data_IF_342002449453
#
_entry.id   IF_342002449453
#
_cell.length_a   1.000
_cell.length_b   1.000
_cell.length_c   1.000
_cell.angle_alpha   90.00
_cell.angle_beta   90.00
_cell.angle_gamma   90.00
#
_symmetry.space_group_name_H-M   'P 1'
#
loop_
_entity.id
_entity.type
_entity.pdbx_description
1 polymer ?
#
# COMPACT_ATOMS: atom_id res chain seq x y z
N UNK A 1 -13.26 19.39 -19.15
CA UNK A 1 -13.18 20.15 -17.56
C UNK A 1 -14.21 20.67 -17.39
N UNK A 2 -15.35 20.36 -16.42
CA UNK A 2 -16.55 21.68 -15.95
C UNK A 2 -15.63 22.35 -15.18
N UNK A 3 -16.32 24.10 -15.27
CA UNK A 3 -15.91 25.21 -14.67
C UNK A 3 -15.64 24.79 -13.18
N UNK A 4 -16.33 24.30 -12.20
CA UNK A 4 -16.25 23.76 -10.71
C UNK A 4 -14.99 22.63 -10.59
N UNK A 5 -14.58 21.85 -11.57
CA UNK A 5 -13.67 21.18 -11.07
C UNK A 5 -12.17 21.76 -11.76
N UNK A 6 -12.09 22.69 -12.48
CA UNK A 6 -11.01 23.67 -13.47
C UNK A 6 -10.60 24.65 -11.68
N UNK A 7 -11.94 25.01 -11.42
CA UNK A 7 -11.46 25.94 -10.10
C UNK A 7 -10.72 25.27 -9.01
N UNK A 8 -12.07 24.16 -8.53
CA UNK A 8 -10.91 23.36 -7.96
C UNK A 8 -9.99 22.38 -7.91
N UNK A 9 -9.35 22.37 -9.29
CA UNK A 9 -8.13 22.02 -9.44
C UNK A 9 -6.83 22.69 -9.06
N UNK A 10 -7.30 24.19 -9.27
CA UNK A 10 -6.59 25.60 -9.22
C UNK A 10 -6.41 25.52 -7.90
N UNK A 11 -7.26 25.78 -6.81
CA UNK A 11 -7.41 26.11 -5.33
C UNK A 11 -6.95 24.91 -4.83
N UNK A 12 -6.50 23.63 -5.38
CA UNK A 12 -6.15 22.39 -4.51
C UNK A 12 -4.38 22.45 -5.22
N UNK A 13 -3.96 23.01 -6.34
CA UNK A 13 -2.62 23.09 -6.35
C UNK A 13 -2.09 24.46 -5.62
N UNK A 14 -2.85 25.59 -5.67
CA UNK A 14 -1.98 26.99 -4.24
C UNK A 14 -2.22 26.84 -3.25
N UNK A 15 -3.29 25.77 -2.68
CA UNK A 15 -3.20 24.98 -1.40
C UNK A 15 -1.78 24.68 -1.38
N UNK A 16 -1.60 23.28 -1.98
CA UNK A 16 -0.33 22.24 -2.04
C UNK A 16 0.57 23.02 -1.86
N UNK A 17 0.97 24.29 -2.60
CA UNK A 17 1.98 24.69 -2.98
C UNK A 17 2.32 25.50 -1.44
N UNK A 18 1.34 26.41 -1.02
CA UNK A 18 1.61 26.76 -0.03
C UNK A 18 1.57 26.32 1.37
N UNK A 19 0.74 25.05 1.70
CA UNK A 19 0.97 24.64 2.72
C UNK A 19 1.51 22.86 2.99
N UNK A 20 2.28 22.70 1.90
CA UNK A 20 3.25 21.43 1.45
C UNK A 20 4.20 21.90 2.58
N UNK A 21 4.42 20.94 3.94
CA UNK A 21 5.68 21.28 4.51
C UNK A 21 6.85 21.39 4.11
N UNK A 22 7.96 21.87 4.48
CA UNK A 22 9.37 22.07 4.17
C UNK A 22 10.42 21.21 4.78
N UNK A 23 11.34 20.86 4.40
CA UNK A 23 12.25 20.16 5.00
C UNK A 23 12.30 19.35 6.33
N UNK A 24 12.09 18.68 7.29
CA UNK A 24 12.39 18.26 8.44
C UNK A 24 13.63 18.08 8.56
N UNK A 25 13.66 18.03 9.94
CA UNK A 25 15.20 17.64 10.95
C UNK A 25 15.04 15.99 11.10
N UNK A 26 14.36 15.38 10.37
CA UNK A 26 14.00 13.50 10.49
C UNK A 26 13.69 13.41 9.01
N UNK A 27 14.33 12.17 8.67
CA UNK A 27 14.21 11.37 7.26
C UNK A 27 12.22 11.12 7.22
N UNK A 28 11.82 11.54 6.30
CA UNK A 28 10.12 11.26 5.59
C UNK A 28 9.95 9.58 5.08
N UNK A 29 9.26 8.94 5.52
CA UNK A 29 9.21 7.99 4.73
C UNK A 29 9.00 7.83 3.30
N UNK A 30 9.63 6.97 2.41
CA UNK A 30 9.41 6.93 1.14
C UNK A 30 7.82 6.47 0.72
N UNK A 31 7.55 5.29 1.93
CA UNK A 31 6.09 4.96 1.54
C UNK A 31 5.94 4.94 3.31
N UNK A 32 4.32 4.29 3.39
CA UNK A 32 3.73 3.98 4.47
C UNK A 32 4.10 2.89 5.31
N UNK A 33 5.13 2.37 4.75
CA UNK A 33 6.01 0.87 5.25
C UNK A 33 7.14 1.28 5.97
N UNK A 34 7.63 2.51 5.93
CA UNK A 34 8.50 2.89 6.47
C UNK A 34 8.76 3.80 7.85
N UNK A 35 7.64 3.82 8.04
CA UNK A 35 6.82 4.70 9.21
C UNK A 35 7.74 4.11 10.71
N UNK A 36 8.67 4.10 11.09
CA UNK A 36 9.51 3.59 12.50
C UNK A 36 9.46 4.23 13.45
N UNK A 37 9.48 5.76 13.45
CA UNK A 37 9.23 6.17 14.21
C UNK A 37 8.12 7.01 15.04
N UNK A 38 8.09 7.08 16.57
CA UNK A 38 7.10 8.41 16.94
C UNK A 38 6.75 9.59 16.45
N UNK A 39 7.70 10.45 15.88
CA UNK A 39 7.99 11.53 15.31
C UNK A 39 7.51 11.75 13.95
N UNK A 40 7.75 10.17 13.33
CA UNK A 40 7.39 10.93 11.57
C UNK A 40 5.39 10.13 12.02
N UNK A 41 5.26 9.24 12.95
CA UNK A 41 3.99 9.13 12.58
C UNK A 41 3.21 9.95 12.83
N UNK A 42 3.73 10.91 13.83
CA UNK A 42 2.41 12.25 14.18
C UNK A 42 2.86 13.23 13.83
N UNK A 43 3.82 13.54 12.92
CA UNK A 43 3.95 14.23 12.21
C UNK A 43 3.03 13.89 10.42
N UNK A 44 2.75 13.14 10.30
CA UNK A 44 2.01 12.30 8.77
C UNK A 44 0.78 12.08 9.26
N UNK A 45 0.32 12.33 10.60
CA UNK A 45 -1.35 11.94 10.87
C UNK A 45 -1.53 13.11 11.00
N UNK A 46 -0.99 14.22 11.34
CA UNK A 46 -1.27 15.77 11.70
C UNK A 46 -1.48 16.40 10.27
N UNK A 47 -0.59 16.05 9.55
CA UNK A 47 -0.23 16.38 8.01
C UNK A 47 -1.42 16.13 7.18
N UNK A 48 -2.00 14.22 7.55
CA UNK A 48 -3.25 14.07 6.76
C UNK A 48 -4.62 14.09 6.99
N UNK A 49 -4.55 15.32 8.68
CA UNK A 49 -5.48 15.74 9.28
C UNK A 49 -5.81 17.17 8.73
N UNK A 50 -4.84 17.76 8.32
CA UNK A 50 -4.77 18.97 7.66
C UNK A 50 -4.96 19.05 6.22
N UNK A 51 -4.54 18.02 5.31
CA UNK A 51 -5.19 17.69 4.27
C UNK A 51 -6.86 17.34 4.12
N UNK A 52 -7.18 16.50 4.97
CA UNK A 52 -8.64 16.20 5.09
C UNK A 52 -9.36 17.79 5.16
N UNK A 53 -8.86 18.08 6.53
CA UNK A 53 -9.62 19.59 7.27
C UNK A 53 -9.80 20.82 5.33
N UNK A 54 -8.51 20.40 4.60
CA UNK A 54 -8.86 21.37 3.61
C UNK A 54 -9.87 20.72 2.58
N UNK A 55 -10.55 19.62 2.87
CA UNK A 55 -11.47 19.08 1.50
C UNK A 55 -10.41 18.15 0.45
N UNK A 56 -9.45 18.09 0.34
CA UNK A 56 -8.68 17.26 -0.34
C UNK A 56 -8.28 16.06 -0.52
N UNK A 57 -8.48 15.64 0.87
CA UNK A 57 -8.71 13.95 1.17
C UNK A 57 -10.27 13.83 1.39
N UNK A 58 -10.17 12.02 0.62
CA UNK A 58 -11.94 12.03 0.95
C UNK A 58 -13.01 12.38 -0.06
N UNK A 59 -12.30 13.44 -0.78
CA UNK A 59 -13.35 14.21 -1.67
C UNK A 59 -14.31 13.79 -2.73
N UNK A 60 -14.21 12.72 -3.10
CA UNK A 60 -15.14 11.68 -3.57
C UNK A 60 -15.83 10.33 -2.58
N UNK A 61 -15.48 10.51 -1.22
CA UNK A 61 -16.36 9.73 -0.57
C UNK A 61 -17.69 10.38 -0.04
N UNK A 62 -18.52 9.88 0.53
CA UNK A 62 -19.63 10.27 0.58
C UNK A 62 -20.05 10.93 1.51
N UNK A 63 -20.44 12.46 1.84
CA UNK A 63 -20.77 13.32 2.71
C UNK A 63 -21.25 13.23 4.13
N UNK A 64 -22.59 12.20 3.90
CA UNK A 64 -23.05 11.88 5.07
C UNK A 64 -22.03 11.23 6.14
N UNK A 65 -21.08 10.52 5.52
CA UNK A 65 -19.75 9.60 6.75
C UNK A 65 -18.78 11.35 6.66
N UNK A 66 -18.70 11.99 6.28
CA UNK A 66 -17.14 12.71 6.20
C UNK A 66 -16.91 13.23 5.58
N UNK A 67 -17.17 12.09 4.28
CA UNK A 67 -16.13 13.00 2.50
C UNK A 67 -16.69 14.06 2.04
N UNK A 68 -16.32 14.42 1.16
CA UNK A 68 -16.59 15.82 0.14
C UNK A 68 -17.98 15.52 -0.56
N UNK A 69 -18.52 14.61 -1.14
CA UNK A 69 -19.56 14.22 -1.56
C UNK A 69 -19.43 14.64 -3.02
N UNK A 70 -18.39 15.08 -3.87
CA UNK A 70 -17.50 15.45 -5.50
C UNK A 70 -17.58 14.02 -5.61
N UNK A 71 -16.62 14.29 -7.25
CA UNK A 71 -16.54 12.99 -8.25
C UNK A 71 -15.03 12.73 -8.03
N UNK A 72 -14.90 11.49 -8.39
CA UNK A 72 -13.74 11.20 -8.33
C UNK A 72 -12.69 11.76 -9.18
N UNK A 73 -12.99 12.59 -9.90
CA UNK A 73 -11.71 13.50 -10.89
C UNK A 73 -11.65 14.53 -10.09
N UNK A 74 -12.60 15.30 -8.67
CA UNK A 74 -12.09 16.16 -7.69
C UNK A 74 -10.95 15.16 -7.19
N UNK A 75 -11.22 13.99 -7.11
CA UNK A 75 -9.70 13.54 -5.99
C UNK A 75 -8.65 13.09 -6.77
N UNK A 76 -8.82 12.66 -8.62
CA UNK A 76 -8.22 12.49 -8.85
C UNK A 76 -6.91 13.82 -9.22
N UNK A 77 -7.74 15.19 -9.39
CA UNK A 77 -6.93 16.65 -9.31
C UNK A 77 -6.72 16.99 -7.81
N UNK A 78 -6.83 16.41 -7.06
CA UNK A 78 -6.22 16.48 -5.94
C UNK A 78 -5.06 15.89 -5.36
N UNK A 79 -5.03 14.65 -5.45
CA UNK A 79 -3.52 13.75 -5.61
C UNK A 79 -2.43 13.79 -6.77
N UNK A 80 -3.30 14.60 -7.65
CA UNK A 80 -2.51 15.09 -9.13
C UNK A 80 -1.35 16.38 -8.55
N UNK A 81 -2.11 17.35 -7.67
CA UNK A 81 -1.50 18.65 -6.94
C UNK A 81 -0.29 17.89 -5.66
N UNK A 82 -1.14 17.53 -5.21
CA UNK A 82 -0.21 16.70 -3.72
C UNK A 82 1.31 16.14 -4.41
N UNK A 83 0.87 15.72 -5.80
CA UNK A 83 2.21 14.66 -6.13
C UNK A 83 3.23 16.09 -6.68
N UNK A 84 2.66 16.96 -7.11
CA UNK A 84 2.86 18.06 -8.36
C UNK A 84 3.66 18.75 -7.49
N UNK A 85 3.49 18.87 -6.26
CA UNK A 85 4.09 19.75 -4.46
C UNK A 85 4.91 18.77 -4.02
N UNK A 86 5.36 17.93 -4.32
CA UNK A 86 6.44 16.50 -3.20
C UNK A 86 6.03 16.51 -1.99
N UNK A 87 4.40 16.79 -1.70
CA UNK A 87 3.73 16.48 -0.58
C UNK A 87 4.32 15.56 0.29
N UNK A 88 4.14 15.50 1.74
CA UNK A 88 4.00 14.01 2.48
C UNK A 88 2.89 12.89 2.00
N UNK A 89 3.24 12.14 2.10
CA UNK A 89 2.74 10.24 2.16
C UNK A 89 1.17 10.79 3.19
N UNK A 90 0.40 10.02 2.65
CA UNK A 90 -0.54 10.04 3.72
C UNK A 90 -0.01 8.55 4.75
N UNK A 91 -0.47 8.91 5.99
CA UNK A 91 0.03 7.57 6.72
C UNK A 91 -0.91 6.54 6.71
N UNK A 92 -2.15 6.96 6.67
CA UNK A 92 -3.32 5.89 7.08
C UNK A 92 -3.82 4.77 5.78
N UNK A 93 -2.60 4.89 5.26
CA UNK A 93 -2.50 4.03 3.40
C UNK A 93 -3.73 2.76 3.73
N UNK A 94 -3.77 1.79 4.58
CA UNK A 94 -4.64 0.61 5.15
C UNK A 94 -6.25 1.30 5.16
N UNK A 95 -5.83 2.46 5.85
CA UNK A 95 -7.68 3.13 6.56
C UNK A 95 -8.17 3.80 4.90
N UNK A 96 -7.31 4.50 4.53
CA UNK A 96 -7.67 4.94 3.33
C UNK A 96 -8.25 4.30 1.63
N UNK A 97 -7.45 2.82 1.42
CA UNK A 97 -6.90 2.46 0.27
C UNK A 97 -7.61 0.81 0.43
N UNK A 98 -7.90 0.74 1.59
CA UNK A 98 -8.71 -1.03 1.90
C UNK A 98 -9.73 -0.96 3.41
N UNK A 99 -9.50 -0.27 4.59
CA UNK A 99 -10.82 -0.77 4.77
C UNK A 99 -11.46 0.50 4.58
N UNK A 100 -11.71 1.47 4.36
CA UNK A 100 -12.69 2.53 3.88
C UNK A 100 -13.51 2.05 3.21
N UNK A 101 -12.67 1.55 1.70
CA UNK A 101 -13.72 1.34 0.30
C UNK A 101 -14.67 0.62 0.82
N UNK A 102 -13.72 -0.77 1.74
CA UNK A 102 -14.69 -2.22 1.97
C UNK A 102 -15.78 -1.99 2.93
N UNK A 103 -15.30 -0.83 3.89
CA UNK A 103 -16.66 -0.55 4.61
C UNK A 103 -18.14 -0.05 3.74
N UNK A 104 -17.45 1.35 3.07
CA UNK A 104 -18.48 1.99 2.20
C UNK A 104 -19.01 1.08 1.41
N UNK A 105 -18.42 0.06 0.73
CA UNK A 105 -19.42 -1.19 0.01
C UNK A 105 -20.11 -1.93 0.53
N UNK A 106 -19.57 -2.66 2.14
CA UNK A 106 -19.71 -3.66 2.67
C UNK A 106 -20.09 -3.98 3.69
N UNK A 107 -19.76 -2.25 4.40
CA UNK A 107 -19.89 -1.74 5.84
C UNK A 107 -21.98 -1.46 6.10
N UNK A 108 -22.00 -1.95 7.42
CA UNK A 108 -23.66 -1.54 7.90
C UNK A 108 -23.62 0.18 7.91
N UNK A 109 -24.54 0.56 7.97
CA UNK A 109 -24.83 1.96 8.13
C UNK A 109 -24.00 2.96 9.53
N UNK A 110 -24.25 1.64 10.89
CA UNK A 110 -23.75 1.95 11.90
C UNK A 110 -22.08 1.78 11.74
N UNK A 111 -21.30 0.68 10.47
CA UNK A 111 -19.67 0.86 10.86
C UNK A 111 -19.54 2.14 9.41
N UNK A 112 -20.12 2.44 8.62
CA UNK A 112 -20.28 3.71 7.80
C UNK A 112 -19.90 4.96 8.75
N UNK A 113 -20.72 5.06 9.69
CA UNK A 113 -21.04 6.37 10.54
C UNK A 113 -19.99 6.87 11.91
N UNK A 114 -19.61 5.13 12.09
CA UNK A 114 -18.52 4.72 13.06
C UNK A 114 -17.54 5.40 12.51
N UNK A 115 -16.86 5.14 11.40
CA UNK A 115 -14.98 5.10 11.12
C UNK A 115 -14.71 5.41 9.74
N UNK A 116 -15.91 5.81 8.89
CA UNK A 116 -15.15 6.52 7.82
C UNK A 116 -14.59 8.18 8.02
N UNK A 117 -14.88 8.92 9.13
CA UNK A 117 -14.58 10.10 9.38
C UNK A 117 -13.28 9.91 10.08
N UNK A 118 -13.21 9.01 10.68
CA UNK A 118 -12.10 8.63 11.93
C UNK A 118 -10.97 7.99 10.57
N UNK A 119 -11.17 7.46 9.74
CA UNK A 119 -10.10 6.97 8.51
C UNK A 119 -9.46 8.19 7.68
N UNK A 120 -10.52 9.24 7.38
CA UNK A 120 -10.11 10.22 6.53
C UNK A 120 -9.28 11.51 7.51
N UNK A 121 -9.23 11.72 8.65
CA UNK A 121 -8.66 12.28 9.24
C UNK A 121 -7.71 12.04 10.55
N UNK A 122 -7.34 10.42 10.02
CA UNK A 122 -6.46 9.92 10.74
C UNK A 122 -6.50 9.67 12.49
N UNK A 123 -7.60 9.98 12.75
CA UNK A 123 -8.07 9.48 14.14
C UNK A 123 -7.98 7.95 14.66
N UNK A 124 -8.53 7.31 13.36
CA UNK A 124 -8.37 5.78 13.32
C UNK A 124 -7.80 5.72 12.70
N UNK A 125 -6.69 5.15 12.96
CA UNK A 125 -5.77 4.21 12.50
C UNK A 125 -5.77 2.75 11.85
N UNK A 126 -5.63 2.39 10.58
CA UNK A 126 -5.71 0.88 10.31
C UNK A 126 -5.02 0.26 10.15
N UNK A 127 -4.61 -0.83 10.34
CA UNK A 127 -3.85 -2.22 9.68
C UNK A 127 -4.18 -3.67 9.53
N UNK A 128 -3.50 -4.08 9.00
CA UNK A 128 -4.04 -5.76 7.97
C UNK A 128 -3.68 -6.87 8.88
N UNK A 129 -4.83 -7.51 9.39
CA UNK A 129 -4.47 -8.90 9.51
C UNK A 129 -4.94 -9.90 8.84
N UNK A 130 -4.07 -10.19 8.34
CA UNK A 130 -3.56 -11.54 6.98
C UNK A 130 -3.20 -12.30 6.69
N UNK A 131 -1.64 -12.48 6.86
CA UNK A 131 -0.93 -13.06 6.69
C UNK A 131 -0.20 -13.76 8.61
N UNK A 132 0.19 -14.91 8.66
CA UNK A 132 0.56 -15.95 9.83
C UNK A 132 1.77 -16.20 9.62
N UNK A 133 2.35 -16.64 10.34
CA UNK A 133 3.94 -17.29 10.18
C UNK A 133 3.79 -18.68 9.25
N UNK A 134 2.91 -19.36 8.94
CA UNK A 134 3.05 -20.46 8.44
C UNK A 134 2.09 -20.00 7.52
N UNK A 135 1.38 -19.05 7.30
CA UNK A 135 0.43 -18.76 6.40
C UNK A 135 -0.14 -17.24 5.31
N UNK A 136 1.30 -17.29 4.53
CA UNK A 136 1.53 -15.90 3.88
C UNK A 136 1.08 -16.55 2.80
N UNK A 137 1.91 -16.90 1.90
CA UNK A 137 1.00 -17.21 0.38
C UNK A 137 -0.19 -18.05 0.40
N UNK A 138 -0.10 -18.79 1.00
CA UNK A 138 -1.31 -19.83 1.25
C UNK A 138 -2.37 -19.37 2.42
N UNK A 139 -2.71 -18.15 2.02
CA UNK A 139 -3.63 -16.84 3.24
C UNK A 139 -4.73 -17.85 3.51
N UNK A 140 -5.78 -18.89 2.42
CA UNK A 140 -6.59 -19.62 2.33
C UNK A 140 -6.68 -20.81 3.90
N UNK A 141 -5.48 -20.81 4.04
CA UNK A 141 -5.33 -22.11 5.25
C UNK A 141 -4.99 -20.96 7.04
N UNK A 142 -5.19 -19.54 7.03
CA UNK A 142 -4.94 -18.88 8.11
C UNK A 142 -5.87 -19.93 9.32
N UNK A 143 -5.53 -20.00 9.90
CA UNK A 143 -5.40 -20.66 11.81
C UNK A 143 -6.26 -19.69 12.91
N UNK A 144 -5.84 -18.85 12.69
CA UNK A 144 -6.07 -17.60 13.90
C UNK A 144 -7.62 -17.65 14.07
N UNK A 145 -7.81 -18.18 15.23
CA UNK A 145 -9.33 -19.40 15.84
C UNK A 145 -10.09 -17.86 16.37
N UNK A 146 -11.50 -17.75 15.65
CA UNK A 146 -12.56 -17.28 16.38
C UNK A 146 -13.41 -17.71 16.75
N UNK A 147 -13.90 -17.85 17.87
CA UNK A 147 -14.86 -18.93 18.39
C UNK A 147 -15.97 -17.52 19.03
N UNK A 148 -17.46 -17.58 19.16
CA UNK A 148 -18.65 -16.88 19.41
C UNK A 148 -18.78 -17.36 20.44
N UNK A 149 -19.01 -16.28 21.40
CA UNK A 149 -19.64 -16.23 22.64
C UNK A 149 -20.50 -15.31 22.65
N UNK A 150 -21.53 -15.69 22.57
CA UNK A 150 -22.61 -14.49 22.78
C UNK A 150 -22.48 -13.41 21.68
N UNK A 151 -22.41 -11.77 21.76
CA UNK A 151 -22.23 -11.18 21.14
C UNK A 151 -20.83 -10.23 20.72
N UNK A 152 -19.91 -11.51 21.01
CA UNK A 152 -18.54 -11.39 21.25
C UNK A 152 -17.80 -12.44 20.34
N UNK A 153 -16.45 -12.21 19.87
CA UNK A 153 -15.69 -13.48 19.21
C UNK A 153 -14.57 -13.70 20.04
N UNK A 154 -14.12 -14.66 20.66
CA UNK A 154 -12.66 -14.94 21.14
C UNK A 154 -11.86 -15.24 20.41
N UNK A 155 -10.72 -15.00 19.79
CA UNK A 155 -9.72 -14.64 19.37
C UNK A 155 -8.25 -15.43 19.84
N UNK A 156 -7.69 -16.22 19.11
CA UNK A 156 -6.88 -16.91 19.59
C UNK A 156 -5.85 -17.36 18.38
N UNK A 157 -4.40 -17.04 18.65
CA UNK A 157 -3.75 -17.01 17.48
C UNK A 157 -2.47 -15.95 16.82
N UNK A 158 -1.99 -15.84 16.03
CA UNK A 158 -0.96 -14.67 15.61
C UNK A 158 -1.02 -14.19 14.36
N UNK A 159 -1.09 -12.70 14.03
CA UNK A 159 -0.53 -12.72 12.88
C UNK A 159 0.44 -11.88 12.14
N UNK A 160 0.98 -11.78 10.92
CA UNK A 160 2.53 -11.23 11.00
C UNK A 160 2.82 -10.34 9.97
N UNK A 161 3.19 -9.18 10.03
CA UNK A 161 3.56 -8.81 8.68
C UNK A 161 2.18 -7.35 8.53
N UNK A 162 2.20 -7.09 10.02
CA UNK A 162 0.84 -6.33 10.33
C UNK A 162 1.56 -4.88 10.22
N UNK A 163 1.30 -3.98 8.77
CA UNK A 163 2.00 -3.01 9.07
C UNK A 163 1.23 -2.24 9.53
N UNK A 164 2.03 -1.46 10.67
CA UNK A 164 1.40 -0.47 11.63
C UNK A 164 1.08 -0.76 12.41
N UNK A 165 1.26 -2.41 13.06
CA UNK A 165 0.38 -2.48 14.46
C UNK A 165 0.37 -1.87 15.83
N UNK A 166 1.12 -1.68 15.96
CA UNK A 166 1.49 -0.56 17.02
C UNK A 166 0.78 0.73 17.38
N UNK A 167 0.47 1.15 15.97
CA UNK A 167 -0.17 2.43 15.99
C UNK A 167 -1.67 2.58 16.04
N UNK A 168 -2.22 1.10 15.31
CA UNK A 168 -3.53 0.73 14.56
C UNK A 168 -4.53 1.56 15.82
N UNK A 169 -5.62 1.69 16.06
CA UNK A 169 -7.07 1.36 16.57
C UNK A 169 -8.14 0.21 16.39
N UNK A 170 -8.09 -0.25 14.82
CA UNK A 170 -8.84 -0.89 14.16
C UNK A 170 -7.68 -2.05 13.63
N UNK A 171 -8.42 -3.18 13.17
CA UNK A 171 -7.52 -4.25 11.94
C UNK A 171 -8.72 -4.56 11.17
N UNK A 172 -8.45 -4.60 10.37
CA UNK A 172 -9.07 -5.44 8.59
C UNK A 172 -9.18 -7.25 9.07
N UNK A 173 -9.46 -8.02 9.75
CA UNK A 173 -8.76 -9.17 10.27
C UNK A 173 -9.96 -10.24 9.40
N UNK A 174 -8.81 -11.20 9.05
CA UNK A 174 -9.23 -12.73 8.55
C UNK A 174 -9.09 -13.79 9.35
N UNK A 175 -9.84 -14.23 9.92
CA UNK A 175 -10.01 -15.42 11.02
C UNK A 175 -11.04 -16.74 10.41
N UNK A 176 -10.35 -17.69 11.34
CA UNK A 176 -10.93 -19.13 11.47
C UNK A 176 -12.13 -19.30 12.21
N UNK A 177 -13.05 -19.40 11.74
CA UNK A 177 -14.53 -19.73 12.76
C UNK A 177 -15.16 -21.12 12.51
N UNK A 178 -14.92 -21.41 11.41
CA UNK A 178 -15.45 -22.95 11.09
C UNK A 178 -13.84 -23.97 10.77
N UNK A 179 -13.23 -24.73 11.78
CA UNK A 179 -12.25 -25.94 11.41
C UNK A 179 -13.01 -27.16 10.76
N UNK A 180 -14.35 -27.35 10.55
CA UNK A 180 -14.76 -28.93 10.32
C UNK A 180 -15.23 -28.20 8.59
N UNK A 181 -15.10 -27.26 8.12
CA UNK A 181 -15.17 -26.38 7.32
C UNK A 181 -15.21 -27.41 5.79
N UNK A 182 -16.22 -27.40 4.70
CA UNK A 182 -15.89 -28.57 4.01
C UNK A 182 -14.22 -28.26 2.69
N UNK A 183 -13.98 -26.97 2.81
CA UNK A 183 -12.40 -26.25 2.44
C UNK A 183 -12.13 -25.34 3.01
N UNK A 184 -11.03 -24.86 2.86
CA UNK A 184 -9.86 -24.11 3.51
C UNK A 184 -10.30 -22.47 3.65
N UNK A 185 -11.43 -22.40 2.51
CA UNK A 185 -12.05 -21.07 2.17
C UNK A 185 -13.31 -20.90 3.11
N UNK A 186 -14.22 -22.02 2.89
CA UNK A 186 -15.30 -21.83 3.67
C UNK A 186 -15.42 -21.70 5.39
N UNK A 187 -14.54 -21.92 5.90
CA UNK A 187 -14.43 -21.57 7.16
C UNK A 187 -14.01 -20.66 7.60
N UNK A 188 -13.08 -19.69 7.42
CA UNK A 188 -12.46 -18.01 7.14
C UNK A 188 -13.82 -17.00 7.35
N UNK A 189 -13.79 -16.36 8.22
CA UNK A 189 -15.01 -14.59 8.63
C UNK A 189 -14.02 -13.45 8.67
N UNK A 190 -14.68 -12.55 8.43
CA UNK A 190 -13.77 -11.28 8.47
C UNK A 190 -14.65 -10.05 9.33
N UNK A 191 -12.95 -9.26 9.83
CA UNK A 191 -13.65 -8.67 10.70
C UNK A 191 -13.00 -7.27 11.01
N UNK A 192 -13.85 -6.22 11.23
CA UNK A 192 -13.55 -4.72 11.87
C UNK A 192 -13.17 -4.78 13.28
N UNK A 193 -11.61 -5.31 13.98
CA UNK A 193 -11.26 -5.95 14.99
C UNK A 193 -10.79 -4.45 15.79
N UNK A 194 -11.47 -3.96 17.06
CA UNK A 194 -10.48 -3.08 17.69
C UNK A 194 -9.25 -3.62 17.72
N UNK A 195 -8.20 -3.08 18.20
CA UNK A 195 -6.78 -3.03 18.59
C UNK A 195 -6.04 -3.05 20.17
N UNK A 196 -7.04 -2.82 20.35
CA UNK A 196 -6.64 -1.88 21.93
C UNK A 196 -7.56 -2.47 22.59
N UNK A 197 -7.51 -3.57 22.95
CA UNK A 197 -8.62 -4.68 23.78
C UNK A 197 -7.30 -5.59 24.23
N UNK A 198 -7.79 -6.11 25.67
CA UNK A 198 -6.98 -7.18 26.58
C UNK A 198 -7.11 -8.19 25.09
N UNK A 199 -5.46 -8.57 25.71
CA UNK A 199 -5.52 -10.07 25.45
C UNK A 199 -4.94 -9.99 23.75
N UNK A 200 -4.78 -8.64 23.32
CA UNK A 200 -4.23 -8.31 21.74
C UNK A 200 -2.74 -8.00 22.43
N UNK A 201 -1.55 -8.32 21.69
CA UNK A 201 0.14 -7.44 22.02
C UNK A 201 0.74 -7.45 20.48
N UNK A 202 1.67 -6.40 20.25
CA UNK A 202 1.93 -6.16 19.44
C UNK A 202 3.61 -6.02 19.78
N UNK A 203 4.38 -7.04 18.73
CA UNK A 203 5.93 -6.95 19.15
C UNK A 203 6.73 -6.47 17.37
N UNK A 204 7.28 -5.35 17.22
CA UNK A 204 7.83 -4.71 16.70
C UNK A 204 8.63 -5.55 15.53
N UNK A 205 8.49 -5.86 14.08
CA UNK A 205 9.89 -6.19 13.42
C UNK A 205 10.92 -5.26 12.47
N UNK A 206 12.22 -5.77 13.30
CA UNK A 206 12.92 -4.63 12.32
C UNK A 206 13.19 -5.31 11.10
N UNK A 207 13.05 -4.66 10.11
CA UNK A 207 13.48 -4.66 8.53
C UNK A 207 14.74 -4.10 7.94
N UNK A 208 14.89 -4.47 7.19
CA UNK A 208 16.88 -4.51 7.06
C UNK A 208 17.15 -3.07 6.39
N UNK A 209 16.36 -2.06 6.21
CA UNK A 209 15.93 -0.95 6.53
C UNK A 209 16.66 -0.41 7.40
N UNK A 210 16.34 -1.49 8.67
CA UNK A 210 16.31 -0.97 9.80
C UNK A 210 14.77 -0.34 10.64
N UNK A 211 13.93 -0.01 10.13
CA UNK A 211 12.99 0.69 10.95
C UNK A 211 11.99 -0.55 11.30
N UNK A 212 11.24 -0.04 12.17
CA UNK A 212 9.56 -0.74 12.64
C UNK A 212 8.74 -1.00 11.87
N UNK A 213 8.19 -1.00 10.55
CA UNK A 213 6.94 -0.27 10.06
C UNK A 213 5.96 -1.73 10.04
N UNK A 214 6.57 -2.73 10.71
CA UNK A 214 5.39 -4.24 10.81
C UNK A 214 5.80 -4.62 12.48
N UNK A 215 4.63 -5.03 12.69
CA UNK A 215 4.51 -5.92 13.46
C UNK A 215 3.84 -7.43 13.31
N UNK A 216 4.59 -8.65 14.47
CA UNK A 216 4.03 -9.06 14.81
C UNK A 216 2.74 -9.07 15.48
N UNK A 217 1.49 -9.21 15.53
CA UNK A 217 0.21 -9.30 16.14
C UNK A 217 -0.03 -10.48 16.84
N UNK A 218 -0.14 -10.78 18.61
CA UNK A 218 -0.41 -11.95 19.15
C UNK A 218 -2.16 -11.80 19.81
N UNK A 219 -3.00 -12.57 19.54
CA UNK A 219 -4.24 -12.88 20.02
C UNK A 219 -4.13 -13.95 21.07
N UNK A 220 -4.64 -13.47 22.32
CA UNK A 220 -4.56 -14.72 23.82
C UNK A 220 -6.06 -14.42 24.31
N UNK A 221 -6.94 -14.89 24.05
CA UNK A 221 -8.05 -14.80 24.62
C UNK A 221 -8.90 -13.33 24.44
N UNK A 222 -8.46 -12.91 23.40
CA UNK A 222 -8.66 -11.71 22.96
C UNK A 222 -10.52 -11.20 22.44
N UNK A 223 -10.61 -10.32 23.05
CA UNK A 223 -12.60 -10.74 22.99
C UNK A 223 -12.52 -9.60 21.84
N UNK A 224 -13.64 -9.16 20.97
CA UNK A 224 -13.87 -8.99 20.16
C UNK A 224 -15.24 -8.52 19.87
N UNK A 225 -16.18 -8.03 19.68
CA UNK A 225 -17.38 -7.15 19.09
C UNK A 225 -18.08 -8.00 17.85
N UNK A 226 -18.79 -8.85 18.06
CA UNK A 226 -19.75 -9.77 17.13
C UNK A 226 -19.76 -8.54 15.90
N UNK A 227 -20.56 -7.75 16.00
CA UNK A 227 -20.92 -6.09 15.29
C UNK A 227 -19.79 -5.76 14.43
N UNK A 228 -18.50 -6.37 14.72
CA UNK A 228 -17.49 -6.22 13.90
C UNK A 228 -17.12 -7.13 12.60
N UNK A 229 -18.20 -8.40 12.37
CA UNK A 229 -18.52 -8.73 11.33
C UNK A 229 -18.35 -8.33 10.11
N UNK A 230 -17.99 -8.38 8.92
CA UNK A 230 -18.25 -8.34 7.43
C UNK A 230 -18.86 -8.92 7.14
N UNK A 231 -20.30 -9.19 6.26
CA UNK A 231 -20.94 -10.58 5.72
C UNK A 231 -21.35 -11.20 6.28
N UNK A 232 -21.41 -12.77 6.21
CA UNK A 232 -21.61 -13.32 6.96
C UNK A 232 -20.69 -14.26 7.59
N UNK A 233 -20.53 -15.16 8.41
CA UNK A 233 -19.79 -16.07 8.81
C UNK A 233 -19.49 -17.38 8.00
N UNK A 234 -18.17 -17.79 7.83
CA UNK A 234 -17.79 -18.06 6.34
C UNK A 234 -17.27 -17.61 5.34
N UNK A 235 -18.04 -16.40 5.04
CA UNK A 235 -17.83 -15.93 3.73
C UNK A 235 -16.44 -15.08 3.81
N UNK A 236 -15.67 -14.73 5.20
CA UNK A 236 -14.57 -13.98 4.78
C UNK A 236 -13.23 -14.24 3.75
N UNK A 237 -13.90 -15.51 2.66
CA UNK A 237 -12.28 -15.23 2.02
C UNK A 237 -12.71 -14.54 0.59
N UNK A 238 -14.21 -14.23 0.27
CA UNK A 238 -14.80 -13.75 -0.47
C UNK A 238 -14.49 -12.05 -0.20
N UNK A 239 -14.45 -11.56 0.87
CA UNK A 239 -14.33 -10.40 1.52
C UNK A 239 -12.72 -10.00 1.81
N UNK A 240 -12.23 -10.53 1.87
CA UNK A 240 -10.72 -10.30 1.54
C UNK A 240 -10.51 -10.85 0.34
N UNK A 241 -10.47 -11.39 -0.55
CA UNK A 241 -10.38 -11.55 -2.11
C UNK A 241 -10.44 -10.00 -2.55
N UNK A 242 -11.59 -9.32 -2.57
CA UNK A 242 -12.25 -8.00 -2.38
C UNK A 242 -11.25 -7.11 -1.80
N UNK A 243 -10.89 -6.73 -0.13
CA UNK A 243 -9.72 -6.04 -0.13
C UNK A 243 -8.85 -6.19 -0.85
N UNK A 244 -8.14 -7.57 -1.28
CA UNK A 244 -7.10 -7.70 -2.30
C UNK A 244 -6.68 -6.65 -3.54
N UNK A 245 -8.32 -6.30 -3.79
CA UNK A 245 -8.85 -6.16 -5.04
C UNK A 245 -8.40 -4.67 -5.14
N UNK A 246 -8.76 -4.10 -3.88
CA UNK A 246 -8.45 -2.76 -3.86
C UNK A 246 -7.36 -2.03 -3.33
N UNK A 247 -6.84 -2.86 -2.99
CA UNK A 247 -5.33 -2.94 -2.75
C UNK A 247 -4.21 -3.07 -3.82
N UNK A 248 -4.90 -3.27 -5.15
CA UNK A 248 -4.33 -3.76 -5.93
C UNK A 248 -4.56 -2.82 -7.64
N UNK A 249 -5.81 -1.89 -7.16
CA UNK A 249 -6.46 -1.17 -8.19
C UNK A 249 -6.16 0.16 -7.30
N UNK A 250 -5.22 0.60 -7.94
CA UNK A 250 -5.35 2.53 -7.42
C UNK A 250 -6.76 3.11 -7.83
N UNK A 251 -7.39 2.77 -8.47
CA UNK A 251 -8.86 3.04 -8.73
C UNK A 251 -9.66 2.88 -7.44
N UNK A 252 -9.55 1.99 -6.80
CA UNK A 252 -10.19 1.31 -5.97
C UNK A 252 -11.02 2.04 -4.69
N UNK A 253 -11.70 3.19 -4.88
CA UNK A 253 -11.92 3.92 -3.81
C UNK A 253 -10.65 4.74 -2.71
N UNK A 254 -9.73 5.02 -3.12
CA UNK A 254 -8.67 5.98 -2.35
C UNK A 254 -9.38 6.88 -2.26
N UNK A 255 -9.36 7.44 -1.38
CA UNK A 255 -9.43 9.23 -0.44
C UNK A 255 -8.36 10.26 -0.66
N UNK A 256 -7.49 9.47 -1.20
CA UNK A 256 -6.39 10.01 -2.28
C UNK A 256 -4.93 9.49 -1.31
N UNK A 257 -3.66 10.09 -2.06
CA UNK A 257 -2.21 10.26 -1.44
C UNK A 257 -2.05 9.25 -2.82
N UNK A 258 -0.72 8.80 -2.77
CA UNK A 258 0.70 8.36 -3.61
C UNK A 258 1.16 7.89 -3.24
N UNK A 259 1.77 7.35 -3.08
CA UNK A 259 3.75 5.98 -3.45
C UNK A 259 4.50 7.12 -4.06
N UNK A 260 5.74 7.08 -3.27
CA UNK A 260 6.69 8.01 -3.97
C UNK A 260 8.01 6.65 -4.58
N UNK A 261 7.14 5.62 -4.48
CA UNK A 261 7.96 4.30 -5.01
C UNK A 261 8.02 3.91 -6.27
N UNK A 262 7.45 4.78 -7.25
CA UNK A 262 7.55 4.81 -8.59
C UNK A 262 9.06 5.72 -9.11
N UNK A 263 9.94 4.40 -9.19
CA UNK A 263 11.12 5.25 -9.41
C UNK A 263 11.17 5.69 -11.20
N UNK A 264 11.26 6.87 -10.99
CA UNK A 264 10.89 7.79 -12.63
C UNK A 264 12.43 7.36 -13.63
N UNK A 265 12.41 6.38 -14.39
CA UNK A 265 13.60 6.40 -15.30
C UNK A 265 14.66 7.71 -15.77
N UNK A 266 13.89 8.85 -15.26
CA UNK A 266 15.06 9.96 -15.35
C UNK A 266 15.44 10.24 -14.55
N UNK A 267 15.26 10.07 -13.04
CA UNK A 267 16.30 10.26 -11.62
C UNK A 267 17.20 9.12 -11.67
N UNK A 268 17.08 8.25 -12.87
CA UNK A 268 18.34 6.85 -12.48
C UNK A 268 19.03 7.40 -13.70
N UNK A 269 19.04 7.99 -14.78
CA UNK A 269 19.95 8.98 -15.58
C UNK A 269 20.56 10.20 -15.00
N UNK A 270 19.39 10.79 -14.34
CA UNK A 270 20.83 11.82 -13.07
C UNK A 270 21.62 11.34 -12.75
N UNK A 271 21.37 10.26 -12.02
CA UNK A 271 22.38 9.60 -11.46
C UNK A 271 23.92 9.26 -12.04
N UNK A 272 23.12 8.24 -13.29
CA UNK A 272 23.87 8.27 -13.99
C UNK A 272 25.41 9.15 -14.59
N UNK A 273 24.36 10.28 -14.79
CA UNK A 273 25.29 11.57 -15.49
C UNK A 273 26.15 12.14 -14.57
N UNK A 274 25.88 12.17 -13.34
CA UNK A 274 26.82 12.49 -12.20
C UNK A 274 27.63 11.37 -11.48
N UNK A 275 27.40 10.05 -11.97
CA UNK A 275 28.45 8.91 -11.38
C UNK A 275 29.78 8.82 -12.53
N UNK A 276 31.30 8.32 -11.65
CA UNK A 276 32.72 8.23 -12.11
C UNK A 276 32.68 6.86 -11.59
N UNK A 277 33.26 6.54 -12.67
CA UNK A 277 34.48 4.97 -12.30
C UNK A 277 35.89 5.38 -12.72
N UNK A 278 36.40 5.15 -11.53
CA UNK A 278 37.98 5.12 -12.60
C UNK A 278 38.03 6.53 -12.71
N UNK A 279 37.67 7.49 -12.36
CA UNK A 279 37.55 9.02 -13.15
C UNK A 279 37.43 9.27 -14.70
N UNK A 280 36.46 8.26 -14.85
CA UNK A 280 35.34 8.49 -15.82
C UNK A 280 34.20 8.85 -15.95
N UNK A 281 33.38 9.39 -16.70
CA UNK A 281 31.55 9.19 -16.35
C UNK A 281 31.31 7.58 -16.85
N UNK A 282 30.57 7.36 -15.93
CA UNK A 282 29.78 6.02 -16.22
C UNK A 282 29.19 5.89 -17.55
N UNK A 283 28.62 6.82 -17.72
CA UNK A 283 28.30 6.90 -19.42
C UNK A 283 28.47 6.52 -20.81
N UNK A 284 30.14 6.77 -20.42
CA UNK A 284 31.26 6.35 -21.53
C UNK A 284 30.96 4.99 -21.94
N UNK A 285 30.67 3.97 -20.61
CA UNK A 285 30.52 2.35 -20.67
C UNK A 285 29.58 1.91 -21.97
N UNK A 286 29.01 1.70 -23.08
CA UNK A 286 28.15 1.11 -23.63
C UNK A 286 27.34 0.51 -23.35
N UNK A 287 27.56 -0.32 -22.23
CA UNK A 287 26.63 -1.70 -21.52
C UNK A 287 25.92 -0.87 -20.52
N UNK A 288 26.10 0.53 -19.71
CA UNK A 288 25.90 1.45 -18.73
C UNK A 288 24.42 2.06 -19.20
N UNK A 289 25.12 2.64 -20.45
CA UNK A 289 23.99 2.71 -21.51
C UNK A 289 22.73 2.31 -22.42
N UNK A 290 23.25 1.20 -22.71
CA UNK A 290 22.30 0.00 -22.93
C UNK A 290 21.76 -0.78 -21.89
N UNK A 291 21.75 -0.41 -20.59
CA UNK A 291 20.72 -0.93 -19.47
C UNK A 291 20.00 0.14 -19.16
N UNK A 292 20.25 1.81 -19.05
CA UNK A 292 19.66 2.78 -19.05
C UNK A 292 18.63 2.71 -20.16
N UNK A 293 18.54 2.69 -21.65
CA UNK A 293 17.95 2.51 -22.31
C UNK A 293 16.85 1.38 -22.24
N UNK A 294 17.02 0.57 -21.60
CA UNK A 294 16.00 -1.10 -21.53
C UNK A 294 15.02 -0.31 -19.99
N UNK A 295 16.24 0.22 -19.70
CA UNK A 295 14.73 0.93 -17.99
C UNK A 295 13.93 1.70 -18.67
N UNK A 296 14.36 2.50 -19.54
CA UNK A 296 13.51 3.66 -19.83
C UNK A 296 12.15 2.83 -21.12
N UNK A 297 12.92 1.73 -21.68
CA UNK A 297 11.93 1.08 -23.24
C UNK A 297 10.92 0.51 -21.75
N UNK A 298 11.14 -0.24 -21.01
CA UNK A 298 10.12 -0.78 -19.93
C UNK A 298 9.35 0.08 -18.88
N UNK A 299 9.73 0.89 -18.49
CA UNK A 299 9.06 2.36 -18.19
C UNK A 299 7.38 2.88 -19.26
N UNK A 300 8.14 2.70 -20.32
CA UNK A 300 6.91 3.33 -21.21
C UNK A 300 6.03 2.34 -21.40
N UNK A 301 6.58 1.23 -21.76
CA UNK A 301 5.76 0.18 -21.78
C UNK A 301 4.82 -0.43 -20.79
N UNK A 302 5.20 -0.03 -19.36
CA UNK A 302 4.09 0.25 -18.19
C UNK A 302 3.28 1.18 -18.41
N UNK A 303 3.60 2.70 -18.87
CA UNK A 303 3.13 3.32 -18.77
C UNK A 303 1.91 3.15 -19.94
N UNK A 304 2.10 2.80 -21.22
CA UNK A 304 1.32 2.28 -22.13
C UNK A 304 0.65 1.17 -22.07
N UNK A 305 0.55 0.22 -21.38
CA UNK A 305 -0.43 -1.04 -21.18
C UNK A 305 -1.58 -0.38 -19.80
N UNK A 306 -0.90 0.45 -19.24
CA UNK A 306 -1.99 1.39 -17.78
C UNK A 306 -2.81 2.19 -18.24
N UNK A 307 -2.06 3.08 -19.86
CA UNK A 307 -3.14 3.39 -20.65
C UNK A 307 -4.58 2.33 -21.56
N UNK A 308 -3.58 1.41 -21.75
CA UNK A 308 -4.24 0.48 -22.69
C UNK A 308 -5.07 -0.41 -22.17
N UNK A 309 -5.03 -0.46 -21.21
CA UNK A 309 -6.23 -1.23 -19.51
C UNK A 309 -7.45 -0.66 -19.38
N UNK A 310 -7.23 0.82 -20.26
CA UNK A 310 -8.85 1.30 -20.20
C UNK A 310 -9.35 1.97 -21.11
N UNK A 311 -8.80 0.58 -22.65
CA UNK A 311 -9.34 1.24 -23.29
C UNK A 311 -9.92 -0.34 -23.95
N UNK A 312 -11.23 -0.27 -23.82
CA UNK A 312 -12.00 -1.93 -24.06
C UNK A 312 -11.89 -2.50 -24.84
N UNK A 313 -11.94 -1.82 -26.27
CA UNK A 313 -11.28 -2.70 -27.59
C UNK A 313 -10.00 -2.95 -27.43
N UNK A 314 -8.78 -2.45 -26.97
CA UNK A 314 -7.66 -3.22 -26.88
C UNK A 314 -7.55 -4.54 -25.66
N UNK A 315 -8.35 -4.75 -24.98
CA UNK A 315 -8.71 -6.10 -23.95
C UNK A 315 -9.59 -7.00 -24.37
N UNK A 316 -10.11 -6.67 -25.38
CA UNK A 316 -11.45 -7.76 -25.58
C UNK A 316 -11.09 -9.67 -25.41
N UNK A 317 -9.63 -9.69 -25.83
CA UNK A 317 -9.34 -11.22 -25.73
C UNK A 317 -9.17 -11.15 -24.02
N UNK A 318 -8.48 -10.71 -23.37
CA UNK A 318 -8.55 -11.04 -21.80
C UNK A 318 -8.57 -9.59 -21.49
N UNK A 319 -9.73 -8.92 -20.69
CA UNK A 319 -9.55 -7.89 -20.31
C UNK A 319 -8.57 -7.87 -18.98
N UNK A 320 -8.16 -8.96 -17.82
CA UNK A 320 -7.44 -9.02 -16.85
C UNK A 320 -6.02 -9.15 -16.87
N UNK A 321 -5.64 -9.55 -17.82
CA UNK A 321 -4.20 -9.98 -18.66
C UNK A 321 -3.78 -8.21 -17.95
N UNK A 322 -3.80 -7.24 -18.53
CA UNK A 322 -2.66 -5.97 -17.85
C UNK A 322 -2.88 -5.75 -16.80
N UNK A 323 -4.07 -5.59 -15.75
CA UNK A 323 -4.47 -5.28 -14.30
C UNK A 323 -3.53 -6.61 -13.63
N UNK A 324 -3.39 -7.83 -14.06
CA UNK A 324 -3.04 -9.32 -13.22
C UNK A 324 -1.33 -9.11 -13.80
N UNK A 325 -1.06 -8.38 -14.31
CA UNK A 325 0.93 -8.08 -14.78
C UNK A 325 1.23 -7.17 -14.44
N UNK A 326 0.73 -5.94 -14.33
CA UNK A 326 1.18 -4.94 -13.63
C UNK A 326 1.71 -5.12 -11.97
N UNK A 327 1.01 -5.73 -11.49
CA UNK A 327 2.11 -5.72 -9.94
C UNK A 327 3.30 -6.56 -10.09
N UNK A 328 3.41 -8.05 -10.98
CA UNK A 328 3.99 -8.31 -11.05
C UNK A 328 5.82 -7.08 -11.54
N UNK A 329 5.01 -6.72 -13.07
CA UNK A 329 6.20 -6.06 -13.92
C UNK A 329 6.79 -5.19 -12.95
N UNK A 330 5.92 -4.14 -12.62
CA UNK A 330 6.28 -2.95 -11.83
C UNK A 330 7.62 -3.28 -10.30
N UNK A 331 6.75 -4.54 -9.87
CA UNK A 331 7.95 -4.54 -8.85
C UNK A 331 9.08 -5.22 -8.92
N UNK A 332 9.26 -6.39 -10.02
CA UNK A 332 10.68 -6.93 -10.16
C UNK A 332 11.01 -5.21 -11.23
N UNK A 333 10.41 -4.30 -12.16
CA UNK A 333 11.36 -3.41 -12.67
C UNK A 333 12.03 -2.40 -11.31
N UNK A 334 11.22 -2.35 -10.35
CA UNK A 334 11.73 -1.48 -9.00
C UNK A 334 12.63 -1.82 -8.46
N UNK A 335 13.25 -3.36 -8.04
CA UNK A 335 14.02 -4.26 -7.59
C UNK A 335 15.41 -4.09 -8.42
N UNK A 336 15.02 -4.14 -10.03
CA UNK A 336 16.26 -4.10 -10.88
C UNK A 336 16.98 -2.70 -11.02
N UNK A 337 15.87 -1.87 -11.21
CA UNK A 337 16.68 -0.23 -11.44
C UNK A 337 17.17 -0.04 -10.01
N UNK A 338 16.72 -0.07 -8.92
CA UNK A 338 17.09 0.25 -7.49
C UNK A 338 18.58 -0.31 -7.65
N UNK A 339 18.65 -1.87 -7.44
CA UNK A 339 19.67 -2.35 -7.68
C UNK A 339 20.72 -2.05 -8.60
N UNK A 340 20.60 -1.44 -9.79
CA UNK A 340 21.61 -1.43 -10.99
C UNK A 340 21.97 0.40 -10.62
N UNK A 341 21.18 0.93 -9.67
CA UNK A 341 21.15 2.66 -9.03
C UNK A 341 22.73 2.10 -8.07
N UNK A 342 22.99 0.89 -7.52
CA UNK A 342 23.73 0.82 -6.46
C UNK A 342 25.32 0.44 -7.04
N UNK A 343 25.33 -0.10 -8.18
CA UNK A 343 26.40 -0.34 -9.81
C UNK A 343 26.54 0.67 -10.20
N UNK A 344 26.32 1.61 -10.51
CA UNK A 344 26.54 3.02 -10.93
C UNK A 344 27.27 3.85 -9.65
N UNK A 345 26.83 3.54 -7.94
CA UNK A 345 27.45 4.34 -7.11
C UNK A 345 28.92 3.40 -6.99
N UNK A 346 29.09 2.25 -7.53
CA UNK A 346 30.56 1.64 -6.76
C UNK A 346 30.66 1.62 -5.53
N UNK A 347 31.68 1.77 -5.33
CA UNK A 347 32.29 1.90 -4.03
C UNK A 347 31.20 2.82 -2.56
N UNK A 348 30.71 3.66 -3.37
CA UNK A 348 30.24 4.69 -2.31
C UNK A 348 28.23 3.83 -2.44
N UNK A 349 28.21 2.88 -2.79
CA UNK A 349 26.87 2.17 -2.50
C UNK A 349 26.85 1.42 -1.07
N UNK A 350 28.19 1.38 -0.39
CA UNK A 350 27.92 0.93 0.65
C UNK A 350 27.29 1.82 1.69
N UNK A 351 27.50 3.28 1.21
CA UNK A 351 26.72 3.85 2.92
C UNK A 351 25.36 4.06 2.32
N UNK A 352 24.99 4.28 3.80
CA UNK A 352 23.53 4.47 3.95
C UNK A 352 23.32 5.94 4.60
N UNK A 353 21.90 5.91 4.71
CA UNK A 353 21.37 7.59 5.06
C UNK A 353 22.07 7.72 6.22
N UNK A 354 21.84 9.10 6.01
CA UNK A 354 22.81 9.89 7.65
C UNK A 354 24.68 9.62 7.49
N UNK A 355 25.17 8.99 6.18
CA UNK A 355 26.31 9.08 6.03
C UNK A 355 27.19 9.55 5.30
N UNK A 356 27.85 10.76 6.02
CA UNK A 356 28.54 12.01 5.05
C UNK A 356 29.23 11.71 3.22
N UNK A 357 29.19 10.40 3.41
CA UNK A 357 29.39 9.65 1.53
C UNK A 357 28.28 9.05 1.07
N UNK A 358 26.97 8.85 1.49
CA UNK A 358 25.82 8.35 1.09
C UNK A 358 25.35 8.91 -0.64
N UNK A 359 25.20 8.52 -1.21
CA UNK A 359 24.60 9.11 -2.54
C UNK A 359 23.28 9.86 -2.46
N UNK A 360 23.23 10.77 -2.78
CA UNK A 360 21.37 11.37 -2.64
C UNK A 360 20.81 11.07 -1.28
N UNK A 361 21.73 11.10 0.16
CA UNK A 361 21.24 10.90 1.29
C UNK A 361 21.08 9.48 1.58
N UNK A 362 22.03 8.66 0.48
CA UNK A 362 21.55 6.78 1.04
C UNK A 362 20.00 6.45 0.42
N UNK A 363 19.11 7.64 -0.89
CA UNK A 363 17.67 6.86 -1.32
C UNK A 363 18.18 6.04 -1.78
N UNK A 364 18.70 5.51 -2.80
CA UNK A 364 18.85 4.40 -3.62
C UNK A 364 19.71 3.24 -3.19
N UNK A 365 20.07 3.19 -1.55
CA UNK A 365 20.52 2.18 -1.22
C UNK A 365 19.45 1.69 0.04
N UNK A 366 18.24 2.77 0.24
CA UNK A 366 17.35 2.37 0.70
C UNK A 366 16.39 2.19 -0.19
N UNK A 367 15.96 2.65 -1.06
CA UNK A 367 15.33 2.32 -2.32
C UNK A 367 15.28 0.48 -2.22
N UNK A 368 16.79 0.66 -2.55
CA UNK A 368 17.30 -1.16 -3.15
C UNK A 368 16.47 -2.03 -1.85
N UNK A 369 16.34 -2.08 -0.66
CA UNK A 369 16.71 -2.62 0.63
C UNK A 369 14.56 -2.76 0.65
N UNK A 370 14.57 -1.58 0.29
CA UNK A 370 12.75 -1.25 0.37
C UNK A 370 12.00 -2.49 -0.65
N UNK A 371 12.73 -2.45 -1.95
CA UNK A 371 12.38 -3.04 -3.41
C UNK A 371 11.95 -4.67 -2.95
N UNK A 372 13.01 -5.15 -1.82
CA UNK A 372 12.44 -6.80 -2.24
C UNK A 372 11.11 -6.86 -1.09
N UNK A 373 10.85 -5.90 -0.22
CA UNK A 373 9.23 -6.24 0.29
C UNK A 373 7.80 -6.13 -0.85
N UNK A 374 7.91 -5.12 -2.19
CA UNK A 374 7.13 -5.25 -2.96
C UNK A 374 7.52 -6.54 -3.87
N UNK A 375 8.18 -7.53 -4.28
CA UNK A 375 7.78 -8.33 -4.57
C UNK A 375 7.42 -9.63 -3.79
N UNK A 376 7.68 -10.10 -2.60
CA UNK A 376 6.64 -10.50 -1.47
C UNK A 376 5.30 -10.18 -1.30
N UNK A 377 5.08 -8.63 -0.48
CA UNK A 377 3.74 -8.41 -0.26
C UNK A 377 2.88 -7.91 -1.64
N UNK A 378 1.60 -8.43 -1.28
CA UNK A 378 0.50 -8.27 -1.77
C UNK A 378 0.54 -9.78 -3.01
N UNK A 379 1.03 -10.88 -2.73
CA UNK A 379 1.30 -11.64 -3.58
C UNK A 379 2.63 -11.80 -4.01
N UNK A 380 3.40 -13.11 -3.95
CA UNK A 380 4.47 -12.77 -4.33
C UNK A 380 4.41 -12.93 -5.63
N UNK A 381 6.31 -12.84 -6.23
CA UNK A 381 6.09 -12.60 -7.85
C UNK A 381 5.88 -14.12 -8.42
N UNK A 382 6.02 -15.19 -7.73
CA UNK A 382 5.69 -16.39 -8.04
C UNK A 382 3.96 -16.72 -7.54
N UNK A 383 3.76 -16.28 -7.07
CA UNK A 383 1.72 -16.45 -7.00
C UNK A 383 1.42 -15.51 -8.08
N UNK A 384 2.07 -14.47 -8.30
CA UNK A 384 1.62 -13.70 -9.39
C UNK A 384 1.07 -14.12 -10.58
N UNK A 385 2.83 -14.57 -10.93
CA UNK A 385 3.19 -15.42 -12.40
C UNK A 385 1.73 -16.51 -12.17
N UNK A 386 1.58 -17.69 -10.93
CA UNK A 386 0.55 -18.67 -10.98
C UNK A 386 -1.05 -17.97 -11.44
N UNK A 387 -1.42 -16.59 -10.98
CA UNK A 387 -2.44 -16.15 -10.92
C UNK A 387 -2.65 -15.31 -12.89
N UNK A 388 -1.41 -15.29 -12.83
CA UNK A 388 -1.63 -14.91 -14.86
C UNK A 388 -1.71 -16.04 -15.47
N UNK A 389 -0.91 -17.45 -15.41
CA UNK A 389 -1.42 -18.72 -15.71
C UNK A 389 -2.59 -19.14 -15.66
N UNK A 390 -3.43 -18.88 -14.95
CA UNK A 390 -4.37 -19.63 -14.24
C UNK A 390 -5.67 -18.59 -14.96
N UNK A 391 -5.68 -17.58 -14.91
CA UNK A 391 -6.38 -16.17 -14.87
C UNK A 391 -6.62 -15.59 -16.27
N UNK A 392 -5.40 -15.26 -16.64
CA UNK A 392 -5.11 -14.84 -17.92
C UNK A 392 -4.68 -15.89 -19.11
N UNK A 393 -3.96 -17.05 -19.04
CA UNK A 393 -3.45 -17.80 -20.35
C UNK A 393 -4.09 -19.20 -19.80
N UNK A 394 -5.28 -19.42 -18.87
CA UNK A 394 -6.26 -20.75 -19.16
C UNK A 394 -5.37 -22.09 -18.49
N UNK A 395 -4.42 -21.39 -18.12
CA UNK A 395 -3.20 -23.18 -17.90
C UNK A 395 -3.94 -23.93 -16.56
N UNK A 396 -3.91 -25.01 -16.75
CA UNK A 396 -4.30 -26.01 -15.42
C UNK A 396 -3.71 -25.38 -14.35
N UNK A 397 -4.45 -25.15 -12.91
CA UNK A 397 -3.97 -25.31 -11.84
C UNK A 397 -3.14 -26.27 -11.38
N UNK A 398 -1.89 -26.28 -10.93
CA UNK A 398 -0.72 -27.14 -10.10
C UNK A 398 -1.85 -27.07 -9.34
N UNK A 399 -1.77 -28.96 -8.62
CA UNK A 399 -2.24 -29.46 -7.29
C UNK A 399 -1.49 -29.06 -6.11
#
# INVERSE_FOLDING_TARGET
>A
MTTELKDFTEDANAWFAENTPGPQDFMLPLTFMEVGTDQQFEFLRDWQRKVYEAGYLGAAWPSEYGGGGLSQAHQDAATKAMKANNAPIMFNTIGLGWAGPLILDRGTETHKKKYIKGILNAEDVWCQGFSEPEHGSDLGNAQLRAVRDGDEYILNGSKIWTTHGHYAKYMILLARTDFDAPNKYAGLSFFLSPMRVDGIETHKIRKLTGEHGFTQTFFSDARIPADGLIGDEGAGWQVAMQTLMYERNAKGGQAGGYSITEVNPLEILDLARKAERGGKPVLDDPVIRERLVDFMIEAQAMRLNAKRAKLPPLNQDCPQALPLMSKLVMTEYMREINEFALTLQGTKSGYYVGEPNAVDDGYWHRGYLNAFSATIGGGTSQIQRNIIGEHALGLPKTR
#
